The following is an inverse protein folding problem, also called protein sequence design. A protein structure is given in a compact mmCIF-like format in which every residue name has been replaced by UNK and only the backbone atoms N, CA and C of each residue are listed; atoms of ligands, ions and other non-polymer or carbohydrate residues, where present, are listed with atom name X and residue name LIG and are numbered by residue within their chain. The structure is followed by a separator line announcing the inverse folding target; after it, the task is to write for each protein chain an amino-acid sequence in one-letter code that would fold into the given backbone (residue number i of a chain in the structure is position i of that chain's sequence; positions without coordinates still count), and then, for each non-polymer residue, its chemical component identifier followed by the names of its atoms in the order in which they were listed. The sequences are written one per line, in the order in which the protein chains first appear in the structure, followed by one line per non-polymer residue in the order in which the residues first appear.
data_IF_307581842267
#
_entry.id   IF_307581842267
#
_cell.length_a   1.000
_cell.length_b   1.000
_cell.length_c   1.000
_cell.angle_alpha   90.00
_cell.angle_beta   90.00
_cell.angle_gamma   90.00
#
_symmetry.space_group_name_H-M   'P 1'
#
loop_
_entity.id
_entity.type
_entity.pdbx_description
1 polymer ?
#
# COMPACT_ATOMS: atom_id res chain seq x y z
N UNK A 1 49.26 13.24 -7.90
CA UNK A 1 48.36 13.58 -8.54
C UNK A 1 47.09 12.28 -8.89
N UNK A 2 46.28 11.51 -7.91
CA UNK A 2 45.25 10.58 -7.64
C UNK A 2 44.30 11.00 -8.37
N UNK A 3 44.04 10.06 -9.57
CA UNK A 3 42.99 10.12 -10.57
C UNK A 3 41.64 10.16 -9.71
N UNK A 4 40.38 11.07 -8.97
CA UNK A 4 39.27 11.03 -8.33
C UNK A 4 38.47 10.22 -9.56
N UNK A 5 38.04 8.99 -8.64
CA UNK A 5 37.08 8.25 -10.11
C UNK A 5 35.79 8.47 -9.82
N UNK A 6 35.81 9.19 -10.72
CA UNK A 6 33.96 10.13 -10.18
C UNK A 6 33.30 8.58 -10.63
N UNK A 7 32.43 8.16 -9.16
CA UNK A 7 31.69 7.13 -9.57
C UNK A 7 30.06 7.81 -10.04
N UNK A 8 29.82 7.99 -11.37
CA UNK A 8 28.79 8.03 -11.97
C UNK A 8 27.95 7.19 -11.41
N UNK A 9 26.75 7.34 -10.94
CA UNK A 9 25.72 6.17 -10.31
C UNK A 9 24.72 6.64 -11.68
N UNK A 10 25.19 5.30 -13.06
CA UNK A 10 24.07 5.65 -14.12
C UNK A 10 22.74 5.09 -13.35
N UNK A 11 21.62 5.81 -13.58
CA UNK A 11 20.34 5.58 -12.80
C UNK A 11 19.98 4.59 -14.21
N UNK A 12 19.42 3.40 -13.92
CA UNK A 12 18.65 2.12 -14.69
C UNK A 12 17.67 3.03 -15.52
N UNK A 13 17.43 3.04 -17.27
CA UNK A 13 16.46 3.39 -18.01
C UNK A 13 15.43 2.81 -17.04
N UNK A 14 13.86 3.33 -17.12
CA UNK A 14 12.85 3.13 -16.37
C UNK A 14 12.60 3.15 -15.19
N UNK A 15 13.34 4.18 -13.99
CA UNK A 15 13.73 4.22 -12.67
C UNK A 15 12.17 4.52 -12.64
N UNK A 16 11.79 5.69 -13.30
CA UNK A 16 10.76 6.57 -13.13
C UNK A 16 9.06 5.74 -13.08
N UNK A 17 8.97 4.45 -13.87
CA UNK A 17 8.10 3.87 -13.63
C UNK A 17 8.01 2.92 -12.67
N UNK A 18 9.51 2.32 -12.33
CA UNK A 18 9.44 1.75 -10.86
C UNK A 18 9.04 2.84 -9.85
N UNK A 19 9.11 4.53 -9.59
CA UNK A 19 8.76 4.85 -8.31
C UNK A 19 7.13 5.47 -8.96
N UNK A 20 6.62 5.23 -9.80
CA UNK A 20 4.83 5.23 -10.38
C UNK A 20 4.53 3.93 -9.73
N UNK A 21 4.58 2.86 -10.03
CA UNK A 21 4.54 1.69 -8.94
C UNK A 21 4.47 1.55 -7.46
N UNK A 22 5.13 2.18 -7.53
CA UNK A 22 5.61 1.94 -5.72
C UNK A 22 4.11 3.25 -5.04
N UNK A 23 4.85 4.63 -5.95
CA UNK A 23 3.54 5.29 -5.40
C UNK A 23 1.99 4.47 -5.83
N UNK A 24 1.35 4.38 -6.68
CA UNK A 24 0.34 4.25 -7.27
C UNK A 24 -0.24 2.67 -6.01
N UNK A 25 0.92 1.66 -5.64
CA UNK A 25 0.88 0.69 -4.90
C UNK A 25 0.66 1.31 -3.28
N UNK A 26 1.14 2.05 -3.05
CA UNK A 26 0.74 2.95 -1.37
C UNK A 26 -0.27 3.70 -1.47
N UNK A 27 -0.88 4.22 -2.33
CA UNK A 27 -1.91 5.03 -2.45
C UNK A 27 -3.17 4.35 -2.95
N UNK A 28 -3.36 3.14 -3.63
CA UNK A 28 -3.81 2.29 -3.74
C UNK A 28 -4.40 1.40 -2.50
N UNK A 29 -3.60 1.33 -1.87
CA UNK A 29 -3.60 0.60 -0.54
C UNK A 29 -4.18 1.24 0.44
N UNK A 30 -3.90 2.42 0.66
CA UNK A 30 -4.28 3.41 1.55
C UNK A 30 -5.66 3.55 1.21
N UNK A 31 -6.17 4.10 -0.12
CA UNK A 31 -7.37 4.52 -0.45
C UNK A 31 -8.17 3.51 -0.54
N UNK A 32 -8.06 2.38 -0.14
CA UNK A 32 -8.66 0.81 -0.32
C UNK A 32 -9.31 0.90 1.19
N UNK A 33 -8.64 0.99 2.63
CA UNK A 33 -8.87 0.69 3.16
C UNK A 33 -9.28 2.13 4.15
N UNK A 34 -8.87 3.48 3.47
CA UNK A 34 -9.56 5.08 3.94
C UNK A 34 -11.42 4.85 3.33
N UNK A 35 -11.63 3.96 2.12
CA UNK A 35 -13.08 3.54 1.65
C UNK A 35 -13.35 2.91 2.43
N UNK A 36 -13.09 1.92 3.02
CA UNK A 36 -13.55 1.11 3.92
C UNK A 36 -14.10 1.60 5.47
N UNK A 37 -13.37 2.22 5.97
CA UNK A 37 -12.94 2.76 7.16
C UNK A 37 -14.58 4.41 6.59
N UNK A 38 -14.83 4.63 5.56
CA UNK A 38 -15.83 5.94 5.39
C UNK A 38 -17.15 4.89 5.23
N UNK A 39 -16.86 3.53 3.97
CA UNK A 39 -18.07 3.05 4.61
C UNK A 39 -18.75 2.79 5.96
N UNK A 40 -17.88 2.19 6.63
CA UNK A 40 -18.26 1.32 8.13
C UNK A 40 -19.02 2.99 8.92
N UNK A 41 -17.95 4.12 8.91
CA UNK A 41 -19.02 5.93 9.26
C UNK A 41 -19.97 5.43 8.73
N UNK A 42 -20.21 5.66 7.42
CA UNK A 42 -21.46 5.99 6.88
C UNK A 42 -22.83 4.58 6.91
N UNK A 43 -22.40 3.75 6.81
CA UNK A 43 -22.99 2.89 8.02
C UNK A 43 -23.87 2.77 9.07
N UNK A 44 -22.74 2.92 10.31
CA UNK A 44 -22.35 3.12 11.64
C UNK A 44 -22.97 4.38 12.12
N UNK A 45 -22.97 5.84 11.28
CA UNK A 45 -23.35 6.73 11.81
C UNK A 45 -24.74 7.03 12.57
N UNK A 46 -25.93 5.67 12.19
CA UNK A 46 -26.91 6.05 12.82
C UNK A 46 -27.37 5.56 14.35
N UNK A 47 -26.05 4.92 15.08
CA UNK A 47 -26.33 4.27 16.36
C UNK A 47 -26.07 5.85 16.96
N UNK A 48 -26.53 5.53 18.54
CA UNK A 48 -26.33 6.86 19.22
C UNK A 48 -24.56 6.64 20.26
N UNK A 49 -23.94 5.69 20.01
CA UNK A 49 -22.40 5.56 20.27
C UNK A 49 -21.42 6.06 19.46
N UNK A 50 -22.10 6.49 18.41
CA UNK A 50 -21.65 7.38 17.20
C UNK A 50 -21.60 8.72 17.30
N UNK A 51 -23.10 9.20 17.51
CA UNK A 51 -23.19 10.74 17.56
C UNK A 51 -22.24 11.57 17.23
N UNK A 52 -20.97 11.43 18.06
CA UNK A 52 -20.02 12.44 18.07
C UNK A 52 -18.81 12.28 16.57
N UNK A 53 -18.97 11.19 16.42
CA UNK A 53 -17.70 10.95 15.27
C UNK A 53 -18.06 11.98 14.14
N UNK A 54 -17.15 12.02 13.84
CA UNK A 54 -16.94 13.28 12.20
C UNK A 54 -16.48 11.92 10.70
N UNK A 55 -16.54 13.06 9.86
CA UNK A 55 -16.16 12.30 8.45
C UNK A 55 -14.46 12.30 8.05
N UNK A 56 -13.68 13.49 9.12
CA UNK A 56 -12.64 13.71 9.30
C UNK A 56 -12.03 12.27 10.27
N UNK A 57 -12.95 12.00 11.43
CA UNK A 57 -11.81 10.91 12.11
C UNK A 57 -12.31 9.44 11.69
N UNK A 58 -13.26 9.71 10.91
CA UNK A 58 -13.20 8.12 9.51
C UNK A 58 -12.01 8.33 8.64
N UNK A 59 -11.74 9.37 8.75
CA UNK A 59 -10.31 9.58 7.55
C UNK A 59 -8.97 9.00 8.44
N UNK A 60 -9.44 9.80 9.66
CA UNK A 60 -7.80 9.83 10.45
C UNK A 60 -7.90 8.32 11.04
N UNK A 61 -8.65 7.67 11.18
CA UNK A 61 -8.53 6.22 11.74
C UNK A 61 -8.33 5.14 10.45
N UNK A 62 -8.58 5.49 8.87
CA UNK A 62 -8.46 5.18 7.83
C UNK A 62 -6.55 5.34 7.45
N UNK A 63 -6.11 6.27 8.25
CA UNK A 63 -4.34 6.54 8.12
C UNK A 63 -3.91 6.21 9.42
N UNK A 64 -4.76 5.74 10.37
CA UNK A 64 -4.10 5.06 11.54
C UNK A 64 -3.99 3.27 11.13
N UNK A 65 -4.87 2.99 10.96
CA UNK A 65 -5.19 1.56 10.02
C UNK A 65 -3.43 1.32 8.66
N UNK A 66 -3.64 2.30 8.24
CA UNK A 66 -2.45 2.43 7.36
C UNK A 66 -0.99 2.38 7.46
N UNK A 67 -1.29 3.16 8.92
CA UNK A 67 0.42 3.07 9.87
C UNK A 67 0.38 1.79 10.01
N UNK A 68 -0.95 1.17 10.39
CA UNK A 68 -0.55 -0.23 11.35
C UNK A 68 -0.39 -1.26 9.88
N UNK A 69 -1.04 -1.24 8.95
CA UNK A 69 -0.54 -1.85 8.00
C UNK A 69 0.39 -2.05 7.37
N UNK A 70 1.53 -1.08 7.56
CA UNK A 70 3.01 -0.80 6.74
C UNK A 70 3.76 -1.44 8.44
N UNK A 71 3.32 -1.54 8.87
CA UNK A 71 4.03 -1.91 10.87
C UNK A 71 4.38 -0.98 11.64
N UNK A 72 3.62 -0.18 11.62
CA UNK A 72 3.63 1.27 12.44
C UNK A 72 2.52 0.94 13.51
N UNK A 73 2.85 1.71 14.67
CA UNK A 73 2.35 1.78 16.19
C UNK A 73 1.60 3.26 16.00
N UNK A 74 0.07 2.04 16.07
CA UNK A 74 -1.60 2.99 16.14
C UNK A 74 -1.65 2.95 17.45
N UNK A 75 -2.24 4.41 18.04
CA UNK A 75 -2.69 4.27 19.05
C UNK A 75 -4.50 4.83 19.26
N UNK A 76 -5.12 3.61 19.78
CA UNK A 76 -6.62 3.63 20.00
C UNK A 76 -6.94 3.56 21.58
N UNK A 77 -8.24 4.72 21.45
CA UNK A 77 -8.21 4.79 22.97
C UNK A 77 -7.32 4.83 23.86
N UNK A 78 -6.04 5.33 23.61
CA UNK A 78 -4.87 5.52 24.63
C UNK A 78 -4.23 4.27 25.08
N UNK A 79 -4.36 3.01 23.97
CA UNK A 79 -3.88 2.00 24.17
C UNK A 79 -3.16 2.13 22.79
N UNK A 80 -1.60 1.17 22.91
CA UNK A 80 -1.03 1.17 21.86
C UNK A 80 -0.90 -0.22 21.36
N UNK A 81 -1.46 -0.12 19.55
CA UNK A 81 -1.47 -1.52 18.77
C UNK A 81 -0.27 -1.74 18.25
N UNK A 82 0.42 -2.59 18.17
CA UNK A 82 1.38 -2.71 17.54
C UNK A 82 1.34 -3.82 16.27
N UNK A 83 -0.16 -4.07 15.38
CA UNK A 83 -0.52 -4.82 15.00
C UNK A 83 0.61 -5.23 13.48
N UNK A 84 0.87 -5.92 13.07
CA UNK A 84 1.01 -6.30 11.34
C UNK A 84 0.17 -7.32 11.37
N UNK A 85 -0.62 -6.23 10.51
CA UNK A 85 -1.37 -7.69 9.88
C UNK A 85 -0.93 -7.79 8.33
N UNK A 86 -0.38 -9.00 8.58
CA UNK A 86 0.41 -10.12 7.73
C UNK A 86 -0.47 -10.42 6.37
N UNK A 87 -1.97 -10.28 6.46
CA UNK A 87 -2.39 -10.59 5.26
C UNK A 87 -2.27 -8.74 4.57
N UNK A 88 -3.08 -8.16 5.18
CA UNK A 88 -2.65 -7.25 4.47
C UNK A 88 -1.44 -6.75 3.85
N UNK A 89 -0.43 -6.95 4.62
CA UNK A 89 1.05 -6.87 3.99
C UNK A 89 1.69 -7.81 2.83
N UNK A 90 0.87 -8.87 2.61
CA UNK A 90 1.11 -9.99 1.90
C UNK A 90 0.30 -9.43 0.59
N UNK A 91 -1.18 -8.90 0.83
CA UNK A 91 -1.98 -7.90 -0.41
C UNK A 91 -1.06 -7.18 -0.69
N UNK A 92 -0.46 -6.28 -0.24
CA UNK A 92 0.04 -5.11 -0.69
C UNK A 92 1.86 -5.72 -1.56
N UNK A 93 2.39 -6.61 -1.32
CA UNK A 93 3.38 -7.29 -1.46
C UNK A 93 2.91 -7.67 -3.21
N UNK A 94 1.64 -8.19 -3.28
CA UNK A 94 1.19 -8.98 -4.46
C UNK A 94 0.97 -7.77 -5.31
N UNK A 95 0.26 -6.75 -4.91
CA UNK A 95 -0.04 -5.68 -5.53
C UNK A 95 1.05 -4.66 -5.99
N UNK A 96 2.07 -4.60 -5.14
CA UNK A 96 3.47 -4.01 -6.08
C UNK A 96 4.05 -4.82 -7.06
N UNK A 97 3.90 -6.24 -7.07
CA UNK A 97 4.19 -7.10 -8.28
C UNK A 97 3.41 -6.97 -9.30
N UNK A 98 2.64 -7.05 -8.71
CA UNK A 98 1.53 -6.78 -10.74
C UNK A 98 1.34 -5.48 -10.89
N UNK A 99 2.45 -4.00 -10.08
CA UNK A 99 1.97 -3.19 -11.16
C UNK A 99 3.12 -3.06 -11.39
N UNK A 100 4.40 -3.58 -10.78
CA UNK A 100 5.54 -3.50 -11.81
C UNK A 100 5.59 -4.62 -12.58
N UNK A 101 4.48 -4.96 -12.87
CA UNK A 101 4.16 -5.49 -14.87
C UNK A 101 4.74 -4.67 -16.12
N UNK A 102 4.74 -3.45 -15.18
CA UNK A 102 4.61 -1.83 -16.43
C UNK A 102 5.93 -1.33 -16.26
N UNK A 103 6.39 -2.39 -16.16
CA UNK A 103 8.36 -1.94 -15.52
C UNK A 103 8.96 -3.01 -16.75
N UNK A 104 8.18 -3.94 -17.11
CA UNK A 104 8.60 -5.11 -17.83
C UNK A 104 9.10 -4.37 -19.23
N UNK A 105 10.70 -5.19 -19.74
CA UNK A 105 11.09 -4.79 -21.01
C UNK A 105 12.45 -3.78 -20.39
N UNK A 106 11.87 -3.36 -19.14
CA UNK A 106 13.19 -2.51 -18.66
C UNK A 106 14.37 -2.94 -17.68
N UNK A 107 15.97 -2.77 -17.31
CA UNK A 107 16.36 -3.28 -16.85
C UNK A 107 15.74 -3.82 -14.99
N UNK A 108 16.29 -4.83 -14.84
CA UNK A 108 16.18 -5.44 -13.34
C UNK A 108 15.61 -4.19 -12.53
N UNK A 109 16.93 -3.52 -12.41
CA UNK A 109 17.23 -2.16 -11.44
C UNK A 109 16.16 -1.50 -11.38
N UNK A 110 15.42 -1.13 -12.41
CA UNK A 110 14.49 -0.30 -12.10
C UNK A 110 12.77 -0.68 -11.49
N UNK A 111 12.69 -2.10 -11.12
CA UNK A 111 12.16 -2.74 -10.19
C UNK A 111 11.72 -2.08 -8.87
N UNK A 112 13.46 -2.05 -8.36
CA UNK A 112 13.75 -1.53 -7.09
C UNK A 112 13.31 -0.13 -6.50
N UNK A 113 12.89 0.72 -7.96
CA UNK A 113 12.84 1.90 -7.38
C UNK A 113 11.52 2.12 -7.06
N UNK A 114 10.71 0.81 -6.78
CA UNK A 114 9.52 1.17 -6.13
C UNK A 114 9.63 1.54 -4.98
N UNK A 115 10.63 1.10 -4.25
CA UNK A 115 10.73 1.02 -2.60
C UNK A 115 11.05 2.34 -1.97
N UNK A 116 11.68 3.79 -3.18
CA UNK A 116 11.46 4.93 -2.91
C UNK A 116 10.20 5.41 -3.17
N UNK A 117 9.22 5.36 -3.82
CA UNK A 117 8.36 5.13 -4.24
C UNK A 117 7.12 5.41 -3.53
N UNK A 118 7.08 3.66 -3.39
CA UNK A 118 5.92 3.43 -1.88
C UNK A 118 6.34 4.20 -0.64
N UNK A 119 7.80 4.35 0.11
CA UNK A 119 8.04 4.60 1.13
C UNK A 119 7.43 5.71 1.83
N UNK A 120 8.42 6.78 0.44
CA UNK A 120 7.75 8.49 0.73
C UNK A 120 6.60 8.94 0.19
N UNK A 121 5.50 7.82 -0.19
CA UNK A 121 3.93 8.25 -0.57
C UNK A 121 3.11 7.34 0.65
N UNK A 122 4.05 6.47 1.49
CA UNK A 122 3.66 5.83 2.27
C UNK A 122 3.64 6.99 3.86
N UNK A 123 4.37 7.56 3.80
CA UNK A 123 5.09 8.10 4.88
C UNK A 123 3.90 9.74 5.07
N UNK A 124 3.65 10.46 3.47
CA UNK A 124 2.99 11.33 3.50
C UNK A 124 1.19 10.60 3.99
N UNK A 125 1.03 9.23 3.36
CA UNK A 125 -0.44 8.88 3.68
C UNK A 125 -0.09 8.99 5.14
N UNK A 126 0.68 8.70 6.30
CA UNK A 126 0.46 8.06 7.47
C UNK A 126 0.11 9.35 8.00
N UNK A 127 0.48 10.22 7.55
CA UNK A 127 0.18 12.29 7.80
C UNK A 127 -1.11 12.03 8.32
N UNK A 128 -2.15 11.72 7.83
CA UNK A 128 -3.49 11.49 7.98
C UNK A 128 -3.91 10.60 8.96
N UNK A 129 -3.19 10.13 9.38
CA UNK A 129 -3.83 9.91 10.85
C UNK A 129 -4.37 10.84 11.80
N UNK A 130 -5.05 10.62 12.63
CA UNK A 130 -6.13 11.07 13.24
C UNK A 130 -5.65 11.56 14.80
N UNK A 131 -4.36 10.42 15.56
CA UNK A 131 -3.73 10.29 16.09
C UNK A 131 -2.27 10.39 16.15
N UNK A 132 -1.02 10.80 16.95
CA UNK A 132 -0.14 10.83 16.51
C UNK A 132 0.88 9.68 16.42
N UNK A 133 0.19 8.59 15.35
CA UNK A 133 0.89 7.79 14.80
C UNK A 133 2.60 8.13 14.50
N UNK A 134 3.69 7.40 15.36
CA UNK A 134 4.85 7.76 14.89
C UNK A 134 5.22 7.63 13.28
N UNK A 135 5.15 8.05 12.25
CA UNK A 135 5.28 7.70 10.56
C UNK A 135 6.62 7.20 10.60
N UNK A 136 7.47 7.38 11.41
CA UNK A 136 8.78 6.78 11.32
C UNK A 136 8.61 4.92 11.44
N UNK A 137 7.69 4.80 12.71
CA UNK A 137 7.73 2.92 13.15
C UNK A 137 7.22 2.31 11.99
N UNK A 138 6.23 2.61 11.03
CA UNK A 138 6.65 2.10 9.73
C UNK A 138 7.06 2.10 8.83
N UNK A 139 8.40 2.70 8.54
CA UNK A 139 9.67 2.81 8.16
C UNK A 139 10.15 1.29 7.78
N UNK A 140 10.38 0.03 8.45
CA UNK A 140 10.46 -1.20 8.20
C UNK A 140 9.68 -2.02 7.32
N UNK A 141 8.34 -1.47 7.39
CA UNK A 141 7.11 -2.30 6.22
C UNK A 141 7.26 -1.72 4.89
N UNK A 142 7.17 -0.38 5.26
CA UNK A 142 7.55 0.79 4.15
C UNK A 142 8.48 0.11 3.27
N UNK A 143 9.96 -0.13 3.53
CA UNK A 143 10.93 -0.42 2.97
C UNK A 143 10.86 -2.01 2.62
N UNK A 144 10.39 -3.35 3.58
CA UNK A 144 10.16 -4.56 3.34
C UNK A 144 8.94 -4.79 2.39
N UNK A 145 7.83 -4.21 1.90
CA UNK A 145 6.43 -4.33 1.62
C UNK A 145 7.44 -4.54 -0.26
N UNK A 146 7.38 -3.48 -0.47
CA UNK A 146 7.91 -3.34 -2.10
C UNK A 146 9.37 -3.69 -2.75
N UNK A 147 9.87 -3.81 -1.50
CA UNK A 147 11.33 -4.82 -1.82
C UNK A 147 11.25 -6.38 -2.21
N UNK A 148 10.22 -7.10 -1.04
CA UNK A 148 10.12 -8.44 -1.37
C UNK A 148 9.11 -8.38 -2.41
N UNK A 149 8.43 -7.61 -3.10
CA UNK A 149 7.63 -7.62 -4.50
C UNK A 149 8.08 -7.21 -5.73
N UNK A 150 9.22 -6.16 -5.25
CA UNK A 150 10.58 -6.00 -6.33
C UNK A 150 10.67 -7.09 -6.64
N UNK A 151 11.80 -7.86 -5.34
CA UNK A 151 12.52 -9.36 -5.22
C UNK A 151 11.58 -10.14 -6.56
N UNK A 152 10.44 -10.50 -5.95
CA UNK A 152 9.57 -11.32 -6.10
C UNK A 152 9.12 -11.44 -7.89
N UNK A 153 8.75 -9.93 -8.30
CA UNK A 153 8.76 -9.55 -9.68
C UNK A 153 10.01 -10.06 -10.36
N UNK A 154 11.20 -9.65 -9.89
CA UNK A 154 12.47 -10.26 -10.62
C UNK A 154 12.73 -11.35 -10.88
N UNK A 155 12.63 -12.08 -9.98
CA UNK A 155 12.50 -13.69 -9.51
C UNK A 155 12.00 -14.40 -10.49
N UNK A 156 10.64 -14.06 -10.64
CA UNK A 156 9.61 -14.43 -11.49
C UNK A 156 9.76 -14.23 -13.05
N UNK A 157 10.70 -13.70 -13.43
CA UNK A 157 11.65 -14.03 -14.90
C UNK A 157 10.71 -13.19 -15.68
N UNK A 158 9.47 -12.25 -15.24
CA UNK A 158 8.14 -11.85 -15.79
C UNK A 158 9.02 -10.39 -16.60
N UNK A 159 9.77 -9.66 -16.03
CA UNK A 159 10.85 -8.63 -16.33
C UNK A 159 11.84 -9.10 -18.06
N UNK A 160 12.09 -10.08 -18.01
CA UNK A 160 12.76 -10.90 -19.58
C UNK A 160 12.11 -11.29 -20.52
N UNK A 161 10.56 -11.02 -20.36
CA UNK A 161 9.89 -12.35 -21.80
C UNK A 161 9.03 -11.40 -22.12
N UNK A 162 8.64 -9.88 -21.53
CA UNK A 162 7.74 -9.26 -21.88
C UNK A 162 8.04 -7.55 -22.54
N UNK A 163 7.32 -7.76 -23.76
CA UNK A 163 7.15 -5.85 -24.05
C UNK A 163 6.82 -4.82 -22.86
N UNK A 164 6.99 -4.20 -22.67
CA UNK A 164 6.61 -2.97 -22.09
C UNK A 164 4.56 -2.92 -22.50
N UNK A 165 3.64 -3.07 -21.29
CA UNK A 165 2.42 -3.07 -21.74
C UNK A 165 1.88 -1.73 -22.36
N UNK A 166 1.01 -2.02 -23.41
CA UNK A 166 0.46 -0.25 -23.66
C UNK A 166 -0.24 0.11 -22.88
N UNK A 167 -1.04 1.17 -23.11
CA UNK A 167 -1.94 1.77 -22.33
C UNK A 167 -2.66 1.33 -22.00
N UNK A 168 -3.55 0.68 -23.12
CA UNK A 168 -5.10 -0.26 -22.99
C UNK A 168 -4.97 -1.47 -21.87
N UNK A 169 -3.72 -1.75 -21.73
CA UNK A 169 -3.68 -2.80 -20.79
C UNK A 169 -3.23 -2.34 -19.30
N UNK A 170 -3.05 -0.80 -19.40
CA UNK A 170 -2.60 -0.29 -18.09
C UNK A 170 -4.27 -0.50 -17.55
N UNK A 171 -5.16 0.33 -18.65
CA UNK A 171 -6.59 0.15 -17.73
C UNK A 171 -6.97 -0.90 -17.33
N UNK A 172 -6.98 -1.79 -18.04
CA UNK A 172 -7.44 -3.45 -18.09
C UNK A 172 -6.82 -4.07 -16.80
N UNK A 173 -5.71 -3.94 -16.74
CA UNK A 173 -5.38 -4.53 -15.58
C UNK A 173 -5.51 -3.52 -14.24
N UNK A 174 -5.49 -2.36 -14.01
CA UNK A 174 -6.29 -1.71 -13.00
C UNK A 174 -7.61 -1.87 -12.70
N UNK A 175 -8.46 -1.70 -13.26
CA UNK A 175 -9.72 -2.36 -13.18
C UNK A 175 -9.99 -4.02 -12.96
N UNK A 176 -8.95 -4.66 -13.21
CA UNK A 176 -8.95 -6.33 -12.95
C UNK A 176 -8.31 -6.28 -11.45
N UNK A 177 -7.53 -5.70 -11.11
CA UNK A 177 -7.29 -5.77 -9.70
C UNK A 177 -8.06 -4.83 -8.58
N UNK A 178 -8.14 -3.44 -9.17
CA UNK A 178 -9.29 -2.88 -8.35
C UNK A 178 -10.56 -3.38 -7.89
N UNK A 179 -10.87 -4.15 -8.97
CA UNK A 179 -12.34 -4.85 -8.54
C UNK A 179 -12.05 -6.58 -7.90
N UNK A 180 -10.93 -6.86 -7.93
CA UNK A 180 -9.91 -8.19 -6.89
C UNK A 180 -10.09 -8.07 -5.53
N UNK A 181 -9.34 -6.56 -5.68
CA UNK A 181 -8.99 -5.77 -4.10
C UNK A 181 -10.67 -5.59 -3.53
N UNK A 182 -11.36 -4.91 -4.34
CA UNK A 182 -13.07 -4.60 -3.49
C UNK A 182 -13.42 -6.24 -3.40
N UNK A 183 -13.44 -6.80 -4.18
CA UNK A 183 -14.11 -8.52 -4.02
C UNK A 183 -13.58 -8.88 -2.75
N UNK A 184 -12.23 -9.11 -2.50
CA UNK A 184 -11.61 -9.73 -1.38
C UNK A 184 -11.86 -8.56 -0.13
N UNK A 185 -11.88 -7.42 -0.48
CA UNK A 185 -12.12 -6.85 1.08
C UNK A 185 -14.12 -6.75 1.61
N UNK A 186 -14.89 -7.29 0.04
CA UNK A 186 -16.12 -7.08 0.07
C UNK A 186 -16.37 -8.44 1.44
N UNK A 187 -15.50 -9.50 1.12
CA UNK A 187 -15.89 -10.69 1.51
C UNK A 187 -15.43 -10.87 2.82
N UNK A 188 -14.03 -9.95 3.47
CA UNK A 188 -13.35 -9.78 4.33
C UNK A 188 -14.37 -9.53 5.55
N UNK A 189 -15.25 -8.41 4.74
CA UNK A 189 -16.11 -6.91 5.87
C UNK A 189 -17.31 -7.81 5.89
N UNK A 190 -17.69 -9.36 5.26
CA UNK A 190 -18.71 -10.12 4.86
C UNK A 190 -18.49 -11.01 6.18
N UNK A 191 -17.24 -11.51 6.05
CA UNK A 191 -16.85 -12.57 7.26
C UNK A 191 -16.68 -11.71 8.53
N UNK A 192 -16.35 -10.70 8.58
CA UNK A 192 -16.31 -9.80 9.39
C UNK A 192 -18.12 -9.56 10.65
N UNK A 193 -18.90 -9.07 9.61
CA UNK A 193 -19.97 -9.08 9.52
C UNK A 193 -20.53 -10.23 10.41
N UNK A 194 -20.41 -11.28 9.42
CA UNK A 194 -21.07 -12.74 9.75
C UNK A 194 -20.46 -12.96 11.66
N UNK A 195 -18.97 -13.16 11.53
CA UNK A 195 -18.38 -13.41 13.04
C UNK A 195 -19.15 -12.65 13.71
N UNK A 196 -19.35 -11.04 13.73
CA UNK A 196 -19.64 -10.20 14.91
C UNK A 196 -21.29 -10.31 15.04
N UNK A 197 -22.33 -11.29 14.09
CA UNK A 197 -23.50 -10.90 14.45
C UNK A 197 -23.67 -12.82 15.35
N UNK A 198 -22.62 -13.45 15.07
CA UNK A 198 -22.46 -14.73 15.95
C UNK A 198 -22.08 -15.11 16.94
N UNK A 199 -21.60 -14.06 17.04
CA UNK A 199 -20.51 -13.68 18.43
C UNK A 199 -21.53 -12.71 19.61
N UNK A 200 -22.69 -11.82 18.93
CA UNK A 200 -23.03 -10.90 19.59
C UNK A 200 -24.37 -12.14 20.37
#
# INVERSE_FOLDING_TARGET
MADRATIRVAVPQGWARGVIAGVEAAFAGWALITVCTMIAYLTLRSNTWMNDTTPRDALGLGGDLWAAVIGGTSVVGGVHYRAIPTLAGALLIVLVRLLLRNTAGFPRGAALFAVPGFLLTSWLLAGTSGTHAHWWTGTIGGVLIPLIGSVWFVASGYARDHEAPTMQHWISGGLKLGGLSVAVLAGASLVAAIVALVAG
#
